data_IF_172275772160
#
_entry.id   IF_172275772160
#
_cell.length_a   1.000
_cell.length_b   1.000
_cell.length_c   1.000
_cell.angle_alpha   90.00
_cell.angle_beta   90.00
_cell.angle_gamma   90.00
#
_symmetry.space_group_name_H-M   'P 1'
#
loop_
_entity.id
_entity.type
_entity.pdbx_description
1 polymer ?
#
# COMPACT_ATOMS: atom_id res chain seq x y z
N UNK A 1 -24.34 -2.40 -22.64
CA UNK A 1 -24.10 -2.02 -21.65
C UNK A 1 -23.56 -0.43 -21.61
N UNK A 2 -23.77 0.50 -21.75
CA UNK A 2 -23.42 1.88 -21.37
C UNK A 2 -22.93 2.46 -20.11
N UNK A 3 -21.85 2.36 -20.05
CA UNK A 3 -21.20 3.46 -18.51
C UNK A 3 -21.68 4.50 -18.48
N UNK A 4 -23.23 5.31 -17.97
CA UNK A 4 -23.41 6.61 -18.05
C UNK A 4 -22.37 7.42 -17.00
N UNK A 5 -22.07 8.89 -17.17
CA UNK A 5 -21.05 9.66 -16.46
C UNK A 5 -21.34 9.37 -14.85
N UNK A 6 -22.57 9.53 -14.47
CA UNK A 6 -22.88 9.33 -13.45
C UNK A 6 -22.86 8.04 -12.42
N UNK A 7 -22.77 7.22 -13.14
CA UNK A 7 -22.75 5.75 -12.33
C UNK A 7 -20.67 5.95 -12.98
N UNK A 8 -19.97 6.23 -13.80
CA UNK A 8 -18.42 6.45 -13.69
C UNK A 8 -18.42 7.47 -12.32
N UNK A 9 -18.70 8.55 -11.97
CA UNK A 9 -18.29 9.01 -11.12
C UNK A 9 -18.47 8.71 -9.67
N UNK A 10 -19.68 7.97 -9.42
CA UNK A 10 -19.93 6.65 -8.69
C UNK A 10 -19.01 5.95 -7.71
N UNK A 11 -18.80 5.29 -9.10
CA UNK A 11 -17.59 4.15 -9.34
C UNK A 11 -16.05 4.63 -8.77
N UNK A 12 -15.86 5.71 -9.12
CA UNK A 12 -14.67 6.59 -8.76
C UNK A 12 -14.40 7.01 -7.22
N UNK A 13 -15.62 7.28 -6.51
CA UNK A 13 -15.74 7.75 -5.45
C UNK A 13 -15.95 6.21 -4.42
N UNK A 14 -16.51 5.35 -4.71
CA UNK A 14 -16.33 4.40 -4.24
C UNK A 14 -15.12 3.87 -4.00
N UNK A 15 -14.08 3.93 -5.30
CA UNK A 15 -12.81 3.31 -5.19
C UNK A 15 -12.30 4.54 -4.79
N UNK A 16 -12.18 5.66 -4.77
CA UNK A 16 -11.46 6.84 -3.68
C UNK A 16 -11.58 5.94 -2.07
N UNK A 17 -13.14 6.49 -1.86
CA UNK A 17 -13.16 5.42 -0.67
C UNK A 17 -12.56 4.31 -0.04
N UNK A 18 -12.98 3.27 -0.79
CA UNK A 18 -12.13 2.12 -0.57
C UNK A 18 -10.45 2.22 -0.34
N UNK A 19 -10.09 3.12 -1.01
CA UNK A 19 -8.84 3.57 -1.02
C UNK A 19 -8.20 4.29 0.36
N UNK A 20 -9.21 5.59 0.69
CA UNK A 20 -9.08 5.80 1.71
C UNK A 20 -9.60 5.19 3.21
N UNK A 21 -10.01 4.55 3.47
CA UNK A 21 -10.08 3.49 4.50
C UNK A 21 -9.12 2.32 4.74
N UNK A 22 -8.36 2.57 3.51
CA UNK A 22 -6.86 1.53 3.91
C UNK A 22 -5.79 2.59 4.41
N UNK A 23 -6.02 4.14 4.09
CA UNK A 23 -4.97 4.89 4.56
C UNK A 23 -4.94 5.05 6.72
N UNK A 24 -3.83 4.21 7.32
CA UNK A 24 -3.61 4.49 8.56
C UNK A 24 -2.98 5.74 9.05
N UNK A 25 -2.50 5.84 8.47
CA UNK A 25 -1.68 7.36 8.84
C UNK A 25 -1.03 7.78 7.78
N UNK A 26 -0.76 9.17 7.55
CA UNK A 26 -0.09 9.78 6.22
C UNK A 26 0.62 11.43 7.36
N UNK A 27 2.11 11.32 6.63
CA UNK A 27 2.98 12.01 7.58
C UNK A 27 2.80 13.15 6.30
N UNK A 28 2.61 14.52 7.09
CA UNK A 28 2.43 15.69 6.44
C UNK A 28 4.04 16.44 6.73
N UNK A 29 4.67 16.47 5.21
CA UNK A 29 5.97 16.90 4.61
C UNK A 29 6.38 15.73 3.84
N UNK A 30 5.74 14.42 3.73
CA UNK A 30 6.42 13.47 2.88
C UNK A 30 5.47 13.00 2.45
N UNK A 31 5.62 11.81 1.26
CA UNK A 31 4.81 11.47 0.36
C UNK A 31 5.05 10.08 0.57
N UNK A 32 5.47 9.97 2.49
CA UNK A 32 4.75 8.42 3.12
C UNK A 32 3.60 8.19 3.82
N UNK A 33 3.50 7.12 3.77
CA UNK A 33 1.72 6.61 3.97
C UNK A 33 1.95 5.51 4.63
N UNK A 34 1.39 5.13 5.82
CA UNK A 34 0.85 3.86 6.39
C UNK A 34 -0.52 3.74 6.24
N UNK A 35 -0.59 2.11 5.26
CA UNK A 35 -1.66 1.50 4.94
C UNK A 35 -1.94 0.22 5.34
N UNK A 36 -2.81 0.19 5.31
CA UNK A 36 -3.61 -1.65 5.82
C UNK A 36 -3.85 -2.41 4.22
N UNK A 37 -2.98 -3.14 4.72
CA UNK A 37 -3.03 -4.18 3.59
C UNK A 37 -3.39 -5.32 3.33
N UNK A 38 -3.60 -5.96 2.50
CA UNK A 38 -4.23 -7.65 2.90
C UNK A 38 -3.28 -8.84 3.47
N UNK A 39 -1.87 -7.93 3.90
CA UNK A 39 -0.50 -8.92 5.00
C UNK A 39 -0.49 -8.21 5.57
N UNK A 40 -1.63 -6.94 6.23
CA UNK A 40 -1.29 -6.10 7.12
C UNK A 40 -0.92 -4.83 6.95
N UNK A 41 -0.58 -3.51 7.96
CA UNK A 41 0.11 -2.76 7.84
C UNK A 41 1.42 -2.62 6.67
N UNK A 42 1.36 -1.71 6.32
CA UNK A 42 2.74 -1.03 5.19
C UNK A 42 2.74 0.48 4.79
N UNK A 43 4.11 0.28 4.78
CA UNK A 43 4.80 1.76 5.04
C UNK A 43 5.22 2.16 3.01
N UNK A 44 4.51 3.36 2.54
CA UNK A 44 4.60 3.21 1.03
C UNK A 44 5.33 4.79 1.44
N UNK A 45 6.44 5.28 0.18
CA UNK A 45 6.48 6.35 -0.02
C UNK A 45 6.32 7.23 -1.40
N UNK A 46 5.55 5.94 -1.93
CA UNK A 46 4.96 6.12 -3.42
C UNK A 46 6.03 5.01 -4.47
N UNK A 47 7.40 5.19 -3.72
CA UNK A 47 7.84 4.39 -5.05
C UNK A 47 8.90 3.34 -4.29
N UNK A 48 9.14 3.41 -2.87
CA UNK A 48 9.71 2.41 -2.44
C UNK A 48 8.11 2.07 -0.89
N UNK A 49 8.67 0.41 -0.97
CA UNK A 49 7.41 -0.42 0.15
C UNK A 49 8.62 -0.76 1.15
N UNK A 50 7.83 -0.06 2.27
CA UNK A 50 8.68 -0.57 4.03
C UNK A 50 7.42 -1.67 4.36
N UNK A 51 8.11 -3.15 4.87
CA UNK A 51 7.30 -3.92 5.75
C UNK A 51 7.21 -3.34 7.18
N UNK A 52 6.09 -3.13 7.71
CA UNK A 52 6.04 -2.86 8.94
C UNK A 52 6.47 -3.71 10.09
N UNK A 53 7.34 -3.07 10.68
CA UNK A 53 7.62 -3.98 12.29
C UNK A 53 6.33 -4.26 12.68
N UNK A 54 6.19 -5.62 13.18
CA UNK A 54 5.20 -6.41 13.86
C UNK A 54 5.07 -5.56 15.35
N UNK A 55 6.16 -5.63 16.00
CA UNK A 55 6.06 -4.91 17.36
C UNK A 55 5.67 -3.43 17.85
N UNK A 56 5.58 -2.73 16.84
CA UNK A 56 4.76 -1.40 16.51
C UNK A 56 3.58 -0.82 16.06
N UNK A 57 2.87 -0.12 16.40
CA UNK A 57 1.44 0.38 16.04
C UNK A 57 1.69 1.43 15.02
N UNK A 58 0.53 1.20 13.83
CA UNK A 58 0.76 2.59 12.99
C UNK A 58 0.51 3.97 13.53
N UNK A 59 0.06 3.82 14.61
CA UNK A 59 -0.16 5.14 15.28
C UNK A 59 1.28 5.66 16.21
N UNK A 60 1.84 5.14 16.70
CA UNK A 60 3.71 5.36 17.50
C UNK A 60 4.32 5.50 16.57
N UNK A 61 4.29 4.96 15.45
CA UNK A 61 5.40 5.35 14.25
C UNK A 61 5.77 7.02 14.39
N UNK A 62 6.78 7.24 14.50
CA UNK A 62 7.27 8.65 14.06
C UNK A 62 7.87 8.64 12.76
N UNK A 63 7.98 9.92 12.23
CA UNK A 63 8.36 10.08 10.70
C UNK A 63 9.56 9.96 10.89
N UNK A 64 10.84 9.83 11.85
CA UNK A 64 12.30 9.35 11.38
C UNK A 64 12.61 8.01 11.03
N UNK A 65 11.61 7.83 11.95
CA UNK A 65 11.25 6.07 12.23
C UNK A 65 11.30 5.25 10.87
N UNK A 66 9.85 5.91 10.54
CA UNK A 66 9.45 5.38 9.47
C UNK A 66 10.02 5.58 8.06
N UNK A 67 10.59 7.05 7.63
CA UNK A 67 11.80 6.91 7.21
C UNK A 67 12.96 6.11 7.10
N UNK A 68 13.58 5.52 7.91
CA UNK A 68 14.58 5.04 8.71
C UNK A 68 14.35 3.68 7.95
N UNK A 69 12.75 3.14 8.30
CA UNK A 69 12.29 1.89 7.71
C UNK A 69 12.23 1.67 5.86
N UNK A 70 11.84 3.21 5.21
CA UNK A 70 11.94 3.07 4.42
C UNK A 70 13.37 3.22 3.22
N UNK A 71 13.98 3.80 4.18
CA UNK A 71 15.43 3.50 3.56
C UNK A 71 16.38 2.05 4.07
N UNK A 72 16.25 1.35 4.84
CA UNK A 72 16.61 0.06 4.64
C UNK A 72 15.76 -0.55 4.10
N UNK A 73 14.75 -0.79 3.53
CA UNK A 73 13.60 -1.28 3.22
C UNK A 73 14.19 -1.95 2.10
N UNK A 74 14.78 -2.97 1.34
CA UNK A 74 14.81 -3.51 0.22
C UNK A 74 13.86 -3.00 -1.39
N UNK A 75 14.76 -2.91 -2.26
CA UNK A 75 13.64 -2.28 -2.91
C UNK A 75 12.92 -3.45 -3.96
N UNK A 76 11.80 -2.46 -4.38
CA UNK A 76 10.63 -4.11 -4.95
C UNK A 76 11.46 -4.70 -5.58
N UNK A 77 11.77 -6.00 -5.54
CA UNK A 77 12.25 -6.94 -6.13
C UNK A 77 11.06 -7.31 -6.94
N UNK A 78 10.45 -6.82 -8.03
CA UNK A 78 9.50 -7.22 -9.27
C UNK A 78 9.39 -8.60 -8.62
N UNK A 79 8.15 -9.53 -8.46
CA UNK A 79 7.76 -10.67 -7.73
C UNK A 79 8.05 -11.26 -8.90
N UNK A 80 8.93 -12.39 -8.65
CA UNK A 80 9.33 -13.46 -9.49
C UNK A 80 8.09 -14.01 -9.82
N UNK A 81 7.10 -13.65 -10.87
CA UNK A 81 6.37 -14.85 -11.38
C UNK A 81 6.88 -16.13 -11.13
N UNK A 82 6.22 -17.02 -10.05
CA UNK A 82 6.78 -18.06 -10.36
C UNK A 82 6.16 -18.86 -11.14
N UNK A 83 6.15 -18.97 -12.23
CA UNK A 83 5.59 -19.53 -13.60
C UNK A 83 4.89 -20.87 -12.81
N UNK A 84 3.86 -21.13 -12.82
CA UNK A 84 3.08 -22.40 -12.30
C UNK A 84 3.64 -23.53 -13.50
N UNK A 85 4.73 -24.32 -12.57
CA UNK A 85 4.63 -25.46 -13.61
C UNK A 85 3.90 -26.07 -14.33
N UNK A 86 3.90 -26.27 -15.86
CA UNK A 86 3.12 -26.88 -16.57
C UNK A 86 2.67 -28.57 -15.65
N UNK A 87 1.39 -28.47 -15.46
CA UNK A 87 0.74 -30.10 -14.98
C UNK A 87 1.06 -30.56 -16.27
N UNK A 88 1.54 -31.83 -16.12
CA UNK A 88 1.83 -33.09 -17.24
C UNK A 88 0.13 -34.08 -17.17
N UNK A 89 0.29 -33.89 -18.44
CA UNK A 89 -1.15 -34.63 -18.49
C UNK A 89 -0.91 -36.16 -18.50
#
# INVERSE_FOLDING_TARGET
>A
ASVTLERAIELLEAKRAGVKANVLRSFEGSDIQVLDGRYGPYITDGKKNAKMPKDQKPEDLTLEQVQQLIAEAPEKKKGGRRRAAPRKK
#
